data_IF_241982051724
#
_entry.id   IF_241982051724
#
_cell.length_a   1.000
_cell.length_b   1.000
_cell.length_c   1.000
_cell.angle_alpha   90.00
_cell.angle_beta   90.00
_cell.angle_gamma   90.00
#
_symmetry.space_group_name_H-M   'P 1'
#
loop_
_entity.id
_entity.type
_entity.pdbx_description
1 polymer ?
#
# COMPACT_ATOMS: atom_id res chain seq x y z
N UNK A 1 -29.98 25.35 -12.19
CA UNK A 1 -29.68 24.04 -11.90
C UNK A 1 -28.01 23.77 -12.45
N UNK A 2 -27.08 24.69 -11.12
CA UNK A 2 -25.86 24.62 -11.32
C UNK A 2 -25.19 23.84 -11.05
N UNK A 3 -23.95 23.40 -11.90
CA UNK A 3 -23.20 22.13 -12.28
C UNK A 3 -22.35 22.12 -10.70
N UNK A 4 -22.75 21.81 -9.97
CA UNK A 4 -21.86 21.56 -8.63
C UNK A 4 -20.53 20.47 -9.10
N UNK A 5 -19.59 20.69 -9.06
CA UNK A 5 -18.45 20.74 -8.58
C UNK A 5 -18.55 19.18 -8.82
N UNK A 6 -17.46 18.33 -9.63
CA UNK A 6 -17.57 16.94 -9.69
C UNK A 6 -15.88 17.02 -8.73
N UNK A 7 -16.20 16.77 -7.07
CA UNK A 7 -15.32 17.36 -6.25
C UNK A 7 -13.91 16.42 -6.54
N UNK A 8 -12.65 16.65 -6.66
CA UNK A 8 -11.78 15.80 -6.57
C UNK A 8 -11.99 14.78 -5.62
N UNK A 9 -11.74 13.33 -6.38
CA UNK A 9 -11.54 12.41 -5.48
C UNK A 9 -10.69 12.41 -4.41
N UNK A 10 -10.94 11.99 -3.06
CA UNK A 10 -9.98 12.29 -2.26
C UNK A 10 -9.18 11.35 -2.23
N UNK A 11 -7.61 11.53 -2.28
CA UNK A 11 -6.44 11.02 -2.01
C UNK A 11 -6.36 9.60 -0.90
N UNK A 12 -7.45 9.27 -0.69
CA UNK A 12 -7.15 8.37 0.38
C UNK A 12 -6.13 7.42 0.72
N UNK A 13 -4.92 7.08 0.80
CA UNK A 13 -4.24 6.41 0.93
C UNK A 13 -4.23 5.15 2.12
N UNK A 14 -4.57 3.71 1.27
CA UNK A 14 -4.66 2.58 2.13
C UNK A 14 -2.99 1.60 2.74
N UNK A 15 -2.40 2.30 3.74
CA UNK A 15 -0.92 1.65 3.57
C UNK A 15 -1.32 0.09 4.63
N UNK A 16 -0.89 -0.98 3.76
CA UNK A 16 -1.01 -2.60 4.63
C UNK A 16 0.15 -2.80 4.91
N UNK A 17 1.26 -3.14 6.20
CA UNK A 17 2.28 -4.25 6.44
C UNK A 17 2.03 -5.56 6.36
N UNK A 18 2.85 -5.72 5.62
CA UNK A 18 2.24 -7.78 5.73
C UNK A 18 4.23 -7.93 6.42
N UNK A 19 3.68 -8.71 7.18
CA UNK A 19 4.39 -9.45 7.99
C UNK A 19 4.59 -10.94 6.72
N UNK A 20 5.48 -11.89 8.03
CA UNK A 20 5.83 -13.16 7.46
C UNK A 20 4.77 -14.07 7.93
N UNK A 21 4.11 -13.89 8.10
CA UNK A 21 2.24 -14.33 8.11
C UNK A 21 1.20 -14.41 7.45
N UNK A 22 1.07 -12.87 6.79
CA UNK A 22 0.77 -12.24 5.58
C UNK A 22 1.17 -12.96 4.33
N UNK A 23 2.16 -13.71 4.11
CA UNK A 23 2.74 -14.16 3.09
C UNK A 23 2.35 -15.38 2.64
N UNK A 24 2.44 -15.97 1.50
CA UNK A 24 2.87 -17.35 1.10
C UNK A 24 4.10 -17.49 1.10
N UNK A 25 4.23 -18.98 1.42
CA UNK A 25 5.32 -19.69 1.89
C UNK A 25 5.95 -20.09 0.68
N UNK A 26 7.68 -20.18 0.76
CA UNK A 26 8.40 -20.37 -0.51
C UNK A 26 9.02 -19.47 -1.62
N UNK A 27 8.88 -20.16 -2.64
CA UNK A 27 8.77 -19.19 -3.74
C UNK A 27 8.18 -18.16 -4.18
N UNK A 28 6.89 -18.26 -3.67
CA UNK A 28 6.13 -17.39 -4.20
C UNK A 28 5.45 -16.25 -2.65
N UNK A 29 5.90 -15.27 -2.93
CA UNK A 29 6.01 -14.10 -1.92
C UNK A 29 4.81 -13.67 -2.04
N UNK A 30 3.55 -13.75 -2.41
CA UNK A 30 2.05 -13.25 -2.31
C UNK A 30 1.30 -13.13 -1.10
N UNK A 31 0.70 -12.32 -1.14
CA UNK A 31 -0.16 -12.01 -0.13
C UNK A 31 -1.48 -13.40 0.13
N UNK A 32 -1.27 -13.69 1.60
CA UNK A 32 -2.49 -14.88 1.86
C UNK A 32 -4.09 -14.07 1.17
N UNK A 33 -4.83 -15.14 1.38
CA UNK A 33 -6.20 -14.86 1.09
C UNK A 33 -6.82 -13.83 1.90
N UNK A 34 -6.59 -13.65 3.43
CA UNK A 34 -6.77 -12.77 4.11
C UNK A 34 -6.55 -11.35 3.69
N UNK A 35 -4.91 -11.71 3.69
CA UNK A 35 -4.44 -9.94 3.38
C UNK A 35 -4.65 -9.45 2.17
N UNK A 36 -4.70 -10.11 1.19
CA UNK A 36 -4.97 -9.78 0.07
C UNK A 36 -6.45 -9.27 -0.24
N UNK A 37 -7.59 -9.93 0.20
CA UNK A 37 -8.66 -9.76 0.52
C UNK A 37 -8.84 -8.42 1.03
N UNK A 38 -8.15 -7.86 2.61
CA UNK A 38 -8.33 -6.74 2.86
C UNK A 38 -7.88 -5.92 2.08
N UNK A 39 -6.35 -5.58 1.02
CA UNK A 39 -6.41 -5.13 -0.09
C UNK A 39 -7.23 -4.64 -0.85
N UNK A 40 -7.90 -5.40 -1.69
CA UNK A 40 -9.00 -5.63 -2.67
C UNK A 40 -10.24 -4.39 -1.95
N UNK A 41 -10.53 -4.85 -0.87
CA UNK A 41 -11.55 -4.08 -0.19
C UNK A 41 -11.49 -2.70 -0.03
N UNK A 42 -10.59 -2.45 0.38
CA UNK A 42 -9.76 -1.11 0.44
C UNK A 42 -9.87 -0.04 -1.20
N UNK A 43 -9.13 -0.88 -2.15
CA UNK A 43 -9.41 -0.46 -3.24
C UNK A 43 -10.76 -0.06 -3.61
N UNK A 44 -11.55 -0.96 -3.21
CA UNK A 44 -12.89 -0.82 -3.43
C UNK A 44 -13.52 0.24 -2.99
N UNK A 45 -13.01 0.39 -1.64
CA UNK A 45 -13.61 1.52 -1.12
C UNK A 45 -13.00 2.92 -1.28
N UNK A 46 -12.41 2.94 -2.36
CA UNK A 46 -11.83 3.78 -2.99
C UNK A 46 -10.78 4.46 -2.57
N UNK A 47 -9.54 3.51 -1.76
CA UNK A 47 -8.33 4.28 -1.54
C UNK A 47 -7.65 3.54 -2.55
N UNK A 48 -6.22 4.25 -2.80
CA UNK A 48 -4.84 4.15 -3.30
C UNK A 48 -4.27 3.18 -2.33
N UNK A 49 -4.14 1.84 -2.54
CA UNK A 49 -3.52 1.24 -1.70
C UNK A 49 -1.74 0.99 -1.72
N UNK A 50 -0.97 1.07 -0.78
CA UNK A 50 0.33 0.65 -0.81
C UNK A 50 0.63 -0.69 0.16
N UNK A 51 1.61 -1.26 -0.54
CA UNK A 51 1.65 -2.73 0.32
C UNK A 51 3.58 -2.31 0.67
N UNK A 52 3.56 -2.73 2.21
CA UNK A 52 4.58 -2.70 2.23
C UNK A 52 5.18 -4.50 2.74
N UNK A 53 5.73 -5.27 2.33
CA UNK A 53 5.98 -6.90 2.51
C UNK A 53 7.16 -6.68 3.53
N UNK A 54 7.21 -7.62 4.00
CA UNK A 54 8.62 -7.29 5.46
C UNK A 54 9.82 -8.18 4.61
N UNK A 55 9.97 -8.35 3.68
CA UNK A 55 10.84 -9.02 2.59
C UNK A 55 11.62 -8.05 2.09
N UNK A 56 11.36 -6.67 1.76
CA UNK A 56 11.50 -5.34 1.22
C UNK A 56 11.69 -4.06 2.57
N UNK A 57 10.78 -4.27 3.70
CA UNK A 57 10.66 -3.55 4.30
C UNK A 57 11.55 -4.47 5.82
N UNK A 58 12.85 -4.29 6.16
CA UNK A 58 13.55 -4.49 7.51
C UNK A 58 13.40 -3.89 8.53
N UNK A 59 12.42 -3.22 9.67
CA UNK A 59 12.69 -2.52 10.74
C UNK A 59 14.01 -2.35 11.52
N UNK A 60 14.57 -3.47 11.51
CA UNK A 60 15.83 -3.38 12.00
C UNK A 60 17.20 -2.67 11.21
N UNK A 61 16.54 -2.12 10.01
CA UNK A 61 18.12 -1.27 8.97
C UNK A 61 17.76 0.14 9.25
N UNK A 62 18.80 0.49 9.12
CA UNK A 62 19.40 2.24 9.31
C UNK A 62 17.76 3.07 9.13
N UNK A 63 17.53 4.08 9.95
CA UNK A 63 16.38 4.73 10.27
C UNK A 63 16.00 5.70 8.45
N UNK A 64 17.18 5.83 7.84
CA UNK A 64 17.85 6.56 6.66
C UNK A 64 16.96 5.40 6.01
N UNK A 65 17.61 4.77 6.04
CA UNK A 65 17.18 3.49 4.46
C UNK A 65 15.57 3.36 4.80
N UNK A 66 14.72 3.28 6.27
CA UNK A 66 12.98 2.83 6.26
C UNK A 66 12.45 4.19 5.70
N UNK A 67 13.55 5.24 6.09
CA UNK A 67 12.29 6.52 5.39
C UNK A 67 12.50 6.70 4.11
N UNK A 68 14.00 6.54 3.48
CA UNK A 68 13.95 6.57 2.24
C UNK A 68 12.86 5.17 1.13
N UNK A 69 12.91 4.26 1.80
CA UNK A 69 12.10 3.59 1.27
C UNK A 69 10.43 3.71 1.14
N UNK A 70 10.32 4.00 2.09
CA UNK A 70 8.54 4.09 2.10
C UNK A 70 8.31 6.03 1.55
N UNK A 71 8.99 6.50 1.62
CA UNK A 71 9.12 8.05 0.59
C UNK A 71 9.17 7.65 -0.71
N UNK A 72 9.89 6.80 -1.35
CA UNK A 72 10.30 6.28 -2.62
C UNK A 72 8.78 5.74 -2.72
N UNK A 73 7.79 4.64 -2.26
CA UNK A 73 6.94 3.95 -2.71
C UNK A 73 5.62 4.77 -2.93
N UNK A 74 5.25 5.94 -1.51
CA UNK A 74 4.42 6.89 -1.55
C UNK A 74 4.56 7.83 -2.75
N UNK A 75 6.06 8.44 -3.17
CA UNK A 75 6.22 9.01 -4.43
C UNK A 75 5.49 8.18 -5.51
N UNK A 76 6.17 7.21 -5.81
CA UNK A 76 5.87 6.07 -6.71
C UNK A 76 3.67 6.02 -6.84
N UNK A 77 3.66 5.85 -5.47
CA UNK A 77 2.09 5.70 -5.55
C UNK A 77 1.19 7.02 -5.81
N UNK A 78 1.73 8.04 -5.63
CA UNK A 78 1.35 9.57 -6.23
C UNK A 78 1.30 9.84 -7.59
N UNK A 79 2.65 9.34 -7.90
CA UNK A 79 2.86 9.94 -9.58
C UNK A 79 2.29 9.30 -10.49
N UNK A 80 1.13 8.27 -10.29
CA UNK A 80 0.90 7.27 -11.24
C UNK A 80 -0.61 8.16 -11.82
N UNK A 81 -0.28 9.16 -11.86
CA UNK A 81 -1.50 10.03 -12.70
C UNK A 81 -0.81 10.72 -13.64
#
# INVERSE_FOLDING_TARGET
MSPGVLGSIPNWIGIVAWDYHDLCRGVHNEPNGVAALGAQLLEKKGYKVMAIPHTDFNPRDKLVRRVQYLEQQLKNLVRDR
#
